data_IF_074863137256
#
_entry.id   IF_074863137256
#
_cell.length_a   1.000
_cell.length_b   1.000
_cell.length_c   1.000
_cell.angle_alpha   90.00
_cell.angle_beta   90.00
_cell.angle_gamma   90.00
#
_symmetry.space_group_name_H-M   'P 1'
#
loop_
_entity.id
_entity.type
_entity.pdbx_description
1 polymer ?
#
# COMPACT_ATOMS: atom_id res chain seq x y z
N UNK A 1 9.87 10.96 -7.94
CA UNK A 1 10.42 10.25 -9.43
C UNK A 1 10.60 8.67 -8.76
N UNK A 2 10.71 7.82 -9.28
CA UNK A 2 10.77 6.52 -8.72
C UNK A 2 12.02 5.62 -9.96
N UNK A 3 12.96 5.04 -9.38
CA UNK A 3 13.89 4.48 -10.21
C UNK A 3 13.67 2.80 -9.63
N UNK A 4 14.06 1.76 -10.66
CA UNK A 4 14.33 0.89 -10.32
C UNK A 4 15.47 0.35 -11.37
N UNK A 5 16.36 -0.40 -10.69
CA UNK A 5 17.43 -0.72 -11.47
C UNK A 5 17.98 -2.27 -10.96
N UNK A 6 18.30 -3.07 -11.98
CA UNK A 6 18.48 -4.42 -12.04
C UNK A 6 20.09 -4.44 -12.33
N UNK A 7 21.17 -5.32 -11.58
CA UNK A 7 22.46 -5.45 -12.14
C UNK A 7 23.21 -6.47 -11.82
N UNK A 8 24.10 -7.07 -12.19
CA UNK A 8 24.72 -8.35 -11.91
C UNK A 8 23.67 -9.69 -12.54
N UNK A 9 23.34 -9.72 -13.50
CA UNK A 9 22.21 -10.73 -13.87
C UNK A 9 21.33 -10.86 -13.06
N UNK A 10 20.43 -9.69 -12.19
CA UNK A 10 19.47 -9.72 -11.25
C UNK A 10 20.26 -10.16 -10.19
N UNK A 11 21.11 -10.17 -9.80
CA UNK A 11 21.92 -10.47 -8.35
C UNK A 11 21.54 -9.30 -7.76
N UNK A 12 21.60 -8.33 -8.04
CA UNK A 12 21.44 -6.78 -7.45
C UNK A 12 19.71 -5.97 -8.17
N UNK A 13 19.20 -5.60 -6.94
CA UNK A 13 18.50 -4.43 -7.18
C UNK A 13 18.21 -3.75 -6.50
N UNK A 14 18.06 -2.58 -6.87
CA UNK A 14 18.05 -1.09 -6.31
C UNK A 14 16.61 -0.41 -6.79
N UNK A 15 15.80 -0.35 -5.71
CA UNK A 15 14.72 0.57 -5.74
C UNK A 15 14.88 1.96 -5.28
N UNK A 16 14.19 2.69 -5.34
CA UNK A 16 14.39 3.89 -4.33
C UNK A 16 12.87 5.14 -5.60
N UNK A 17 12.43 5.53 -4.50
CA UNK A 17 11.40 6.52 -5.03
C UNK A 17 12.00 8.11 -3.69
N UNK A 18 11.29 9.10 -4.64
CA UNK A 18 11.66 10.58 -4.07
C UNK A 18 10.30 10.90 -4.68
N UNK A 19 9.47 11.55 -3.68
CA UNK A 19 8.22 11.99 -3.94
C UNK A 19 7.72 13.10 -3.12
N UNK A 20 7.03 14.58 -3.64
CA UNK A 20 6.57 14.96 -2.29
C UNK A 20 5.82 15.77 -3.19
N UNK A 21 4.28 17.00 -2.65
CA UNK A 21 3.50 17.40 -2.88
C UNK A 21 2.49 18.06 -2.15
N UNK A 22 1.34 18.62 -2.19
CA UNK A 22 0.30 19.08 -1.64
C UNK A 22 -1.04 17.84 -1.94
N UNK A 23 -1.54 17.68 -0.65
CA UNK A 23 -2.32 16.31 -0.25
C UNK A 23 -3.79 17.24 0.11
N UNK A 24 -4.95 16.86 -0.62
CA UNK A 24 -5.73 17.33 0.17
C UNK A 24 -6.46 16.09 0.04
N UNK A 25 -7.57 15.77 1.25
CA UNK A 25 -8.09 14.86 1.89
C UNK A 25 -9.53 15.19 2.05
N UNK A 26 -10.54 14.97 2.09
CA UNK A 26 -12.18 14.99 2.63
C UNK A 26 -12.40 13.97 3.18
N UNK A 27 -12.32 13.40 3.78
CA UNK A 27 -12.38 12.26 4.79
C UNK A 27 -14.54 12.53 5.50
N UNK A 28 -15.28 11.51 4.44
CA UNK A 28 -16.53 11.72 4.61
C UNK A 28 -17.60 11.09 6.36
N UNK A 29 -16.04 10.21 6.58
CA UNK A 29 -16.51 9.70 7.83
C UNK A 29 -15.15 8.96 8.27
N UNK A 30 -14.38 10.18 9.19
CA UNK A 30 -13.19 10.45 9.45
C UNK A 30 -12.93 9.23 11.04
N UNK A 31 -12.45 8.42 10.88
CA UNK A 31 -12.01 7.53 12.00
C UNK A 31 -13.40 6.75 12.55
N UNK A 32 -14.47 6.58 11.64
CA UNK A 32 -15.76 5.80 11.93
C UNK A 32 -16.63 6.79 12.87
N UNK A 33 -16.44 7.86 12.91
CA UNK A 33 -17.12 9.14 13.63
C UNK A 33 -18.56 9.43 13.45
N UNK A 34 -18.33 9.48 11.92
CA UNK A 34 -19.73 10.37 11.56
C UNK A 34 -19.24 11.94 11.21
N UNK A 35 -17.85 12.17 11.72
CA UNK A 35 -18.00 13.61 11.44
C UNK A 35 -17.08 13.52 10.28
N UNK A 36 -17.33 14.67 9.21
CA UNK A 36 -16.61 14.38 8.16
C UNK A 36 -15.63 16.10 8.85
N UNK A 37 -14.23 15.47 8.07
CA UNK A 37 -12.44 16.58 7.69
C UNK A 37 -12.24 16.30 7.16
N UNK A 38 -11.68 17.51 6.17
CA UNK A 38 -10.80 18.02 5.57
C UNK A 38 -9.81 18.52 5.62
N UNK A 39 -8.69 17.82 5.12
CA UNK A 39 -7.42 18.17 5.42
C UNK A 39 -6.48 18.74 3.94
N UNK A 40 -5.38 20.11 4.51
CA UNK A 40 -5.12 20.02 3.47
C UNK A 40 -3.01 19.54 3.94
N UNK A 41 -2.46 19.46 3.28
CA UNK A 41 -1.04 19.45 3.83
C UNK A 41 0.46 19.24 3.03
N UNK A 42 1.41 18.76 3.15
CA UNK A 42 2.69 18.83 2.35
C UNK A 42 3.06 17.49 3.35
N UNK A 43 3.28 16.75 2.00
CA UNK A 43 4.07 15.53 2.01
C UNK A 43 5.34 14.86 1.41
N UNK A 44 6.92 14.96 1.87
CA UNK A 44 7.81 14.06 1.12
C UNK A 44 8.14 13.08 1.75
N UNK A 45 8.43 11.89 0.85
CA UNK A 45 8.84 10.63 0.76
C UNK A 45 10.18 10.63 0.56
N UNK A 46 11.31 10.24 1.01
CA UNK A 46 12.63 9.72 0.03
C UNK A 46 12.29 7.89 0.99
N UNK A 47 12.70 7.22 0.01
CA UNK A 47 12.25 5.65 -0.04
C UNK A 47 14.16 4.87 -0.76
N UNK A 48 14.87 4.23 -0.11
CA UNK A 48 15.57 3.64 -0.42
C UNK A 48 15.16 2.19 0.01
N UNK A 49 15.75 1.17 -0.80
CA UNK A 49 16.24 -0.32 -0.76
C UNK A 49 16.89 -0.73 -1.60
N UNK A 50 17.78 -1.72 -1.20
CA UNK A 50 18.80 -2.65 -1.85
C UNK A 50 18.47 -4.42 -1.84
N UNK A 51 18.32 -5.32 -2.64
CA UNK A 51 18.17 -6.44 -2.49
C UNK A 51 19.57 -7.09 -3.43
N UNK A 52 20.58 -7.97 -2.39
CA UNK A 52 21.23 -9.23 -2.98
C UNK A 52 20.27 -10.23 -3.10
N UNK A 53 20.73 -11.30 -4.41
CA UNK A 53 20.04 -12.55 -4.64
C UNK A 53 21.24 -13.93 -4.05
N UNK A 54 20.59 -14.34 -2.33
CA UNK A 54 21.36 -15.19 -1.93
C UNK A 54 21.63 -16.48 -2.78
N UNK A 55 20.12 -16.94 -3.18
CA UNK A 55 20.05 -18.13 -3.97
C UNK A 55 18.95 -18.03 -4.45
N UNK A 56 18.30 -18.42 -5.72
CA UNK A 56 16.72 -17.92 -6.48
C UNK A 56 16.14 -18.85 -5.99
N UNK A 57 14.87 -18.56 -5.77
CA UNK A 57 14.68 -17.21 -5.96
C UNK A 57 14.64 -16.30 -4.31
N UNK A 58 15.59 -15.86 -3.77
CA UNK A 58 15.30 -15.61 -2.39
C UNK A 58 17.02 -14.47 -2.58
N UNK A 59 16.05 -13.44 -2.04
CA UNK A 59 16.67 -11.95 -2.13
C UNK A 59 16.52 -11.60 -0.26
N UNK A 60 18.05 -10.87 0.23
CA UNK A 60 18.45 -10.10 1.47
C UNK A 60 18.52 -9.32 1.10
N UNK A 61 17.97 -7.92 2.07
CA UNK A 61 18.40 -7.02 1.68
C UNK A 61 18.22 -5.60 2.36
N UNK A 62 18.31 -4.47 2.72
CA UNK A 62 18.51 -3.46 3.72
C UNK A 62 17.27 -2.10 2.44
N UNK A 63 16.79 -1.30 3.80
CA UNK A 63 16.12 -0.30 3.38
C UNK A 63 16.14 0.92 4.49
N UNK A 64 15.88 1.82 3.50
CA UNK A 64 16.07 3.09 4.29
C UNK A 64 14.53 4.01 4.43
N UNK A 65 14.35 4.59 4.86
CA UNK A 65 12.59 5.54 4.50
C UNK A 65 12.65 6.49 5.33
N UNK A 66 12.39 8.05 5.10
CA UNK A 66 12.40 9.28 5.47
C UNK A 66 11.18 10.16 4.89
N UNK A 67 10.20 10.10 5.80
CA UNK A 67 9.15 10.84 5.84
C UNK A 67 8.79 12.22 6.47
N UNK A 68 8.15 13.06 5.86
CA UNK A 68 7.82 14.67 6.43
C UNK A 68 6.83 14.83 5.89
N UNK A 69 5.76 14.79 6.90
CA UNK A 69 4.30 15.37 6.46
C UNK A 69 3.56 16.32 7.46
N UNK A 70 2.97 17.53 7.01
CA UNK A 70 2.52 18.50 7.52
C UNK A 70 0.80 18.28 7.70
N UNK A 71 0.14 18.57 7.95
CA UNK A 71 -1.61 18.23 7.91
C UNK A 71 -1.75 19.04 8.67
N UNK A 72 -2.74 19.79 8.06
CA UNK A 72 -3.53 20.98 8.47
C UNK A 72 -5.42 20.89 8.49
N UNK A 73 -6.14 20.80 9.33
CA UNK A 73 -7.38 21.29 9.49
C UNK A 73 -7.85 22.14 8.26
N UNK A 74 -8.74 22.32 7.23
CA UNK A 74 -8.90 23.71 6.60
C UNK A 74 -9.70 24.25 6.92
N UNK A 75 -10.39 23.40 7.92
CA UNK A 75 -11.39 24.64 8.91
C UNK A 75 -11.09 24.61 10.10
N UNK A 76 -11.77 25.28 11.38
CA UNK A 76 -11.17 25.63 12.72
C UNK A 76 -11.73 23.72 13.55
N UNK A 77 -12.87 23.56 13.03
CA UNK A 77 -13.17 21.72 13.37
C UNK A 77 -12.09 20.81 12.98
N UNK A 78 -12.06 20.86 11.67
CA UNK A 78 -10.89 20.06 11.38
C UNK A 78 -9.70 20.01 12.03
N UNK A 79 -9.26 21.35 12.24
CA UNK A 79 -7.83 21.48 13.19
C UNK A 79 -7.46 21.02 14.61
N UNK A 80 -8.77 21.25 14.91
CA UNK A 80 -8.89 20.87 16.69
C UNK A 80 -9.45 19.54 16.65
N UNK A 81 -9.92 18.80 15.60
CA UNK A 81 -10.04 17.34 15.82
C UNK A 81 -8.45 16.64 15.47
N UNK A 82 -7.85 17.24 14.67
CA UNK A 82 -6.37 16.67 14.34
C UNK A 82 -5.50 16.78 15.16
N UNK A 83 -5.27 18.07 15.65
CA UNK A 83 -4.62 18.49 16.81
C UNK A 83 -4.81 17.57 18.60
N UNK A 84 -6.23 17.30 18.57
CA UNK A 84 -6.46 16.21 19.59
C UNK A 84 -6.21 14.87 19.80
N UNK A 85 -5.82 14.11 18.44
CA UNK A 85 -5.62 12.95 18.28
C UNK A 85 -3.91 12.76 17.56
N UNK A 86 -2.92 14.18 17.64
CA UNK A 86 -1.97 13.71 17.18
C UNK A 86 -1.87 13.82 15.90
N UNK A 87 -2.25 14.47 14.85
CA UNK A 87 -2.58 14.10 13.58
C UNK A 87 -2.22 15.39 12.88
N UNK A 88 -0.88 16.29 13.42
CA UNK A 88 -0.95 17.62 12.55
C UNK A 88 0.41 17.51 11.48
N UNK A 89 1.37 16.37 12.04
CA UNK A 89 2.21 16.14 11.07
C UNK A 89 3.20 15.73 12.26
N UNK A 90 3.92 15.30 11.33
CA UNK A 90 5.03 14.14 11.72
C UNK A 90 6.45 13.54 10.91
N UNK A 91 7.71 13.73 11.77
CA UNK A 91 8.76 12.99 10.64
C UNK A 91 9.31 12.43 10.94
N UNK A 92 9.32 10.91 10.15
CA UNK A 92 10.37 10.03 10.87
C UNK A 92 11.13 9.22 9.91
N UNK A 93 12.20 8.85 10.22
CA UNK A 93 13.40 8.67 9.30
C UNK A 93 13.58 7.22 10.18
N UNK A 94 13.91 6.30 9.22
CA UNK A 94 14.01 4.98 9.75
C UNK A 94 14.68 3.92 8.84
N UNK A 95 15.46 2.84 9.70
CA UNK A 95 16.12 1.65 8.38
C UNK A 95 15.93 0.44 9.00
N UNK A 96 15.85 -0.27 8.23
CA UNK A 96 15.39 -1.79 8.61
C UNK A 96 16.06 -3.02 7.57
N UNK A 97 15.78 -3.91 7.93
CA UNK A 97 16.10 -5.61 6.80
C UNK A 97 15.07 -5.84 5.88
N UNK A 98 14.81 -6.60 4.56
CA UNK A 98 14.22 -7.15 3.82
C UNK A 98 14.40 -8.19 3.49
N UNK A 99 14.26 -9.41 3.96
CA UNK A 99 13.82 -10.95 3.23
C UNK A 99 12.67 -10.86 2.27
N UNK A 100 12.81 -11.43 0.37
CA UNK A 100 11.95 -11.57 0.03
C UNK A 100 12.20 -12.62 -1.04
N UNK A 101 10.71 -13.17 -1.30
CA UNK A 101 10.76 -14.22 -2.41
C UNK A 101 10.36 -14.11 -3.72
N UNK A 102 11.11 -14.48 -4.81
CA UNK A 102 10.62 -13.68 -6.06
C UNK A 102 10.23 -15.08 -6.79
N UNK A 103 9.39 -15.87 -7.71
CA UNK A 103 9.24 -16.61 -8.45
C UNK A 103 8.75 -16.27 -9.32
N UNK A 104 7.84 -14.84 -9.36
CA UNK A 104 7.46 -14.36 -10.70
C UNK A 104 7.61 -14.68 -12.06
N UNK A 105 7.05 -14.73 -13.31
CA UNK A 105 7.49 -15.07 -14.36
C UNK A 105 7.89 -14.19 -14.52
N UNK A 106 6.97 -12.39 -14.53
CA UNK A 106 7.33 -11.40 -14.68
C UNK A 106 7.15 -10.33 -13.63
N UNK A 107 7.97 -9.07 -13.32
CA UNK A 107 7.80 -8.34 -12.36
C UNK A 107 6.79 -7.09 -12.22
N UNK A 108 6.20 -6.94 -13.60
CA UNK A 108 5.65 -5.40 -14.21
C UNK A 108 4.33 -6.68 -14.21
N UNK A 109 3.78 -7.54 -14.65
CA UNK A 109 2.53 -7.81 -15.02
C UNK A 109 2.56 -9.83 -15.13
N UNK A 110 2.75 -9.81 -13.78
CA UNK A 110 2.82 -11.24 -13.19
C UNK A 110 1.75 -12.50 -13.94
N UNK A 111 2.00 -13.36 -14.35
CA UNK A 111 0.84 -14.02 -14.45
C UNK A 111 0.96 -15.57 -13.92
N UNK A 112 2.39 -16.20 -13.35
CA UNK A 112 2.23 -17.47 -12.66
C UNK A 112 3.67 -16.99 -11.68
N UNK A 113 3.52 -17.67 -10.38
CA UNK A 113 4.68 -17.84 -9.71
C UNK A 113 4.11 -17.12 -8.17
N UNK A 114 5.30 -16.96 -7.23
CA UNK A 114 4.71 -16.51 -5.91
C UNK A 114 5.78 -15.08 -5.71
N UNK A 115 4.97 -14.52 -4.92
CA UNK A 115 5.74 -13.22 -4.32
C UNK A 115 5.71 -12.72 -2.83
N UNK A 116 6.69 -13.06 -1.69
CA UNK A 116 6.86 -12.91 -0.94
C UNK A 116 8.08 -11.42 -0.66
N UNK A 117 7.15 -11.01 0.31
CA UNK A 117 8.48 -9.87 1.14
C UNK A 117 7.67 -9.51 2.35
N UNK A 118 9.19 -10.26 3.15
CA UNK A 118 8.85 -9.57 4.91
C UNK A 118 9.80 -8.60 5.12
N UNK A 119 10.11 -7.79 6.12
CA UNK A 119 10.70 -5.83 6.25
C UNK A 119 10.40 -5.52 7.14
N UNK A 120 11.03 -4.92 8.01
CA UNK A 120 11.19 -4.19 9.35
C UNK A 120 11.71 -2.72 8.81
N UNK A 121 11.07 -1.97 9.12
CA UNK A 121 11.42 -0.35 9.50
C UNK A 121 11.65 0.36 11.26
N UNK A 122 12.89 0.22 11.54
CA UNK A 122 12.87 0.97 12.79
C UNK A 122 13.22 2.28 12.64
N UNK A 123 12.58 3.11 12.97
CA UNK A 123 12.37 4.46 13.09
C UNK A 123 12.74 4.92 14.18
N UNK A 124 14.26 6.03 14.16
CA UNK A 124 14.94 6.99 15.35
C UNK A 124 14.81 7.92 15.34
N UNK A 125 14.41 8.86 16.56
CA UNK A 125 14.95 9.93 16.63
C UNK A 125 16.38 10.20 16.48
N UNK A 126 17.25 9.52 16.90
CA UNK A 126 18.71 9.40 16.47
C UNK A 126 18.88 9.51 15.15
N UNK A 127 18.05 9.06 14.39
CA UNK A 127 18.45 9.15 12.59
C UNK A 127 17.43 10.86 12.13
N UNK A 128 16.79 11.15 13.25
CA UNK A 128 16.08 12.43 13.21
C UNK A 128 14.85 12.73 12.71
N UNK A 129 14.12 11.29 13.13
CA UNK A 129 12.82 11.32 13.41
C UNK A 129 12.14 12.20 14.65
N UNK A 130 10.78 12.08 14.68
CA UNK A 130 10.21 12.99 16.27
C UNK A 130 9.92 11.65 17.25
N UNK A 131 9.68 10.01 16.85
CA UNK A 131 9.33 9.87 17.82
C UNK A 131 10.62 7.67 17.58
N UNK A 132 10.90 7.26 18.74
CA UNK A 132 11.00 5.69 18.26
C UNK A 132 9.91 4.68 18.16
N UNK A 133 10.14 4.04 17.05
CA UNK A 133 8.72 2.76 17.25
C UNK A 133 9.33 2.23 15.79
N UNK A 134 8.73 0.94 15.71
CA UNK A 134 9.23 0.12 14.71
C UNK A 134 7.74 -0.83 13.97
N UNK A 135 7.49 -1.06 12.84
CA UNK A 135 7.05 -1.20 11.65
C UNK A 135 7.59 -2.17 11.09
N UNK A 136 6.89 -3.79 11.21
CA UNK A 136 7.07 -4.59 10.13
C UNK A 136 6.05 -4.77 9.30
N UNK A 137 6.23 -5.50 7.91
CA UNK A 137 5.59 -5.74 6.99
C UNK A 137 5.41 -7.27 6.21
N UNK A 138 4.39 -7.44 5.97
CA UNK A 138 4.67 -9.00 5.25
C UNK A 138 3.22 -8.74 4.43
N UNK A 139 4.08 -9.10 2.76
CA UNK A 139 3.24 -9.56 1.50
C UNK A 139 3.48 -10.29 0.97
N UNK A 140 2.43 -11.28 0.84
CA UNK A 140 2.37 -12.62 0.01
C UNK A 140 1.71 -12.72 -1.18
N UNK A 141 1.50 -12.58 -2.26
CA UNK A 141 1.10 -12.90 -3.39
C UNK A 141 1.46 -13.91 -4.01
N UNK A 142 0.21 -14.67 -4.52
CA UNK A 142 0.33 -15.80 -5.59
C UNK A 142 -0.68 -15.64 -7.24
N UNK A 143 0.06 -16.10 -8.14
CA UNK A 143 -0.89 -15.88 -9.11
C UNK A 143 -0.76 -17.26 -9.93
N UNK A 144 -1.96 -17.23 -10.38
CA UNK A 144 -2.75 -18.59 -11.16
C UNK A 144 -3.21 -18.45 -12.49
N UNK A 145 -1.98 -18.51 -13.35
CA UNK A 145 -2.39 -18.73 -14.68
C UNK A 145 -3.63 -19.51 -15.23
N UNK A 146 -4.53 -18.62 -15.99
CA UNK A 146 -6.06 -19.61 -16.57
C UNK A 146 -6.67 -19.39 -17.86
N UNK A 147 -7.44 -20.14 -18.52
CA UNK A 147 -8.07 -20.15 -19.74
C UNK A 147 -7.11 -19.69 -20.67
N UNK A 148 -7.15 -18.57 -21.24
CA UNK A 148 -6.44 -18.24 -22.89
C UNK A 148 -5.69 -17.14 -22.50
N UNK A 149 -4.47 -16.73 -21.01
CA UNK A 149 -4.38 -16.20 -20.86
C UNK A 149 -4.57 -15.05 -20.05
N UNK A 150 -5.61 -15.37 -18.98
CA UNK A 150 -6.28 -14.67 -17.87
C UNK A 150 -5.23 -14.93 -16.42
N UNK A 151 -5.38 -14.42 -15.50
CA UNK A 151 -4.66 -14.64 -14.29
C UNK A 151 -5.79 -14.58 -12.74
N UNK A 152 -5.75 -15.62 -11.83
CA UNK A 152 -6.06 -15.37 -11.00
C UNK A 152 -5.09 -14.87 -10.08
N UNK A 153 -5.83 -14.08 -9.07
CA UNK A 153 -4.52 -13.89 -8.01
C UNK A 153 -4.64 -13.30 -6.61
N UNK A 154 -4.00 -14.20 -5.56
CA UNK A 154 -4.52 -13.15 -4.08
C UNK A 154 -3.97 -12.68 -3.38
N UNK A 155 -3.82 -11.46 -2.79
CA UNK A 155 -2.55 -10.77 -2.17
C UNK A 155 -3.19 -10.71 -0.42
N UNK A 156 -2.00 -11.37 -0.08
CA UNK A 156 -2.18 -11.03 1.68
C UNK A 156 -1.03 -9.70 2.31
N UNK A 157 -1.52 -8.89 3.07
CA UNK A 157 -0.77 -7.62 3.39
C UNK A 157 -1.39 -7.33 4.87
N UNK A 158 0.01 -7.48 5.69
CA UNK A 158 -0.24 -7.46 7.09
C UNK A 158 0.64 -6.19 7.45
N UNK A 159 0.61 -5.03 8.11
CA UNK A 159 1.22 -3.99 8.74
C UNK A 159 1.05 -4.48 10.22
N UNK A 160 2.40 -4.67 10.95
CA UNK A 160 2.00 -4.41 12.41
C UNK A 160 3.02 -2.91 13.02
N UNK A 161 2.83 -2.56 13.71
CA UNK A 161 3.24 -1.71 14.58
C UNK A 161 3.87 -1.99 16.11
N UNK A 162 5.02 -1.13 16.92
CA UNK A 162 5.19 -1.39 18.15
C UNK A 162 5.85 0.18 18.44
N UNK A 163 4.74 0.54 19.65
CA UNK A 163 5.57 1.87 20.03
C UNK A 163 5.03 2.87 19.22
N UNK A 164 4.33 2.95 17.91
CA UNK A 164 3.98 4.09 17.13
C UNK A 164 3.38 5.23 18.08
N UNK A 165 3.33 6.14 17.49
CA UNK A 165 2.61 7.43 17.79
C UNK A 165 1.37 7.33 16.74
N UNK A 166 0.06 8.24 16.79
CA UNK A 166 -0.82 7.80 15.85
C UNK A 166 -0.84 8.02 14.42
N UNK A 167 0.32 9.31 14.04
CA UNK A 167 0.59 9.26 13.20
C UNK A 167 1.79 8.41 12.38
N UNK A 168 1.44 7.30 13.63
CA UNK A 168 2.88 5.80 12.74
C UNK A 168 1.41 4.81 12.62
N UNK A 169 0.24 4.97 13.04
CA UNK A 169 -0.75 3.71 12.50
C UNK A 169 -0.71 3.44 11.50
N UNK A 170 -1.13 2.02 11.35
CA UNK A 170 -1.73 1.71 10.23
C UNK A 170 -2.87 2.41 9.64
N UNK A 171 -2.80 2.32 8.02
CA UNK A 171 -4.41 2.79 7.42
C UNK A 171 -4.69 1.50 6.89
N UNK A 172 -6.17 1.53 6.26
CA UNK A 172 -6.69 0.41 5.59
C UNK A 172 -6.16 0.41 3.74
N UNK A 173 -5.65 -0.65 3.69
CA UNK A 173 -5.17 -0.86 1.87
C UNK A 173 -5.73 -1.57 1.17
N UNK A 174 -7.11 -1.10 1.19
CA UNK A 174 -8.30 -1.67 0.22
C UNK A 174 -8.60 -0.54 -1.28
N UNK A 175 -8.90 -0.80 -2.39
CA UNK A 175 -9.44 -0.05 -2.83
C UNK A 175 -10.57 0.28 -2.84
N UNK A 176 -11.00 1.86 -3.10
CA UNK A 176 -12.63 2.37 -2.48
C UNK A 176 -11.74 2.95 -1.50
N UNK A 177 -10.93 3.03 -0.40
CA UNK A 177 -10.83 3.83 0.64
C UNK A 177 -9.55 4.71 0.65
N UNK A 178 -10.22 5.98 1.13
CA UNK A 178 -8.68 6.79 1.17
C UNK A 178 -7.93 6.78 2.24
N UNK A 179 -6.22 6.51 2.08
CA UNK A 179 -5.52 6.67 2.90
C UNK A 179 -5.75 7.46 4.42
N UNK A 180 -5.61 6.79 5.27
CA UNK A 180 -5.48 7.84 6.49
C UNK A 180 -6.80 8.02 6.70
N UNK A 181 -8.25 7.80 6.12
CA UNK A 181 -9.65 7.56 6.78
C UNK A 181 -9.41 6.74 7.94
N UNK A 182 -9.02 5.71 8.11
CA UNK A 182 -9.21 4.81 9.29
C UNK A 182 -7.88 4.52 9.76
N UNK A 183 -7.90 4.44 10.92
CA UNK A 183 -6.55 4.18 11.63
C UNK A 183 -6.74 2.92 12.45
N UNK A 184 -5.53 2.19 12.86
CA UNK A 184 -5.17 1.42 13.55
C UNK A 184 -3.72 1.25 14.11
N UNK A 185 -3.31 0.74 15.19
CA UNK A 185 -2.18 0.00 15.44
C UNK A 185 -1.70 -0.91 14.29
N UNK A 186 -2.86 -2.03 14.29
CA UNK A 186 -1.87 -3.01 13.35
C UNK A 186 -3.39 -3.01 11.97
N UNK A 187 -3.14 -3.83 11.24
CA UNK A 187 -3.65 -3.63 9.97
C UNK A 187 -3.36 -5.41 9.00
N UNK A 188 -4.26 -6.26 8.72
CA UNK A 188 -4.46 -6.93 7.44
C UNK A 188 -5.23 -7.44 6.67
N UNK A 189 -4.68 -7.07 5.88
CA UNK A 189 -5.90 -7.85 4.33
C UNK A 189 -5.64 -8.42 3.52
N UNK A 190 -6.64 -9.09 3.01
CA UNK A 190 -6.59 -10.13 1.59
C UNK A 190 -7.22 -9.70 0.69
N UNK A 191 -6.80 -9.71 -0.65
CA UNK A 191 -7.71 -9.75 -1.80
C UNK A 191 -7.34 -10.06 -2.30
N UNK A 192 -8.32 -10.60 -3.54
CA UNK A 192 -8.82 -11.47 -4.77
C UNK A 192 -8.67 -11.09 -5.76
N UNK A 193 -8.19 -10.98 -6.70
CA UNK A 193 -8.43 -10.17 -8.33
C UNK A 193 -8.11 -11.30 -9.35
N UNK A 194 -9.28 -11.28 -10.17
CA UNK A 194 -9.58 -12.16 -11.64
C UNK A 194 -9.22 -11.01 -12.76
N UNK A 195 -8.10 -11.38 -13.47
CA UNK A 195 -7.86 -10.77 -14.76
C UNK A 195 -8.11 -11.63 -15.80
N UNK A 196 -9.14 -11.27 -16.34
CA UNK A 196 -9.67 -11.99 -17.58
C UNK A 196 -9.18 -10.85 -19.06
N UNK A 197 -9.12 -12.03 -19.65
CA UNK A 197 -8.23 -11.54 -21.21
C UNK A 197 -9.51 -11.85 -22.47
N UNK A 198 -10.12 -11.03 -23.02
CA UNK A 198 -11.10 -10.89 -23.35
C UNK A 198 -10.32 -11.03 -25.10
N UNK A 199 -8.99 -10.59 -25.55
CA UNK A 199 -8.19 -10.18 -26.42
C UNK A 199 -6.81 -10.04 -26.45
N UNK A 200 -6.26 -9.59 -27.42
CA UNK A 200 -5.09 -9.50 -27.57
C UNK A 200 -4.63 -7.99 -26.62
N UNK A 201 -5.21 -7.18 -26.67
CA UNK A 201 -4.74 -6.20 -25.98
C UNK A 201 -6.01 -5.53 -24.61
N UNK A 202 -6.89 -6.23 -24.86
CA UNK A 202 -8.64 -5.59 -23.94
C UNK A 202 -8.38 -6.90 -23.29
N UNK A 203 -9.13 -6.75 -21.92
CA UNK A 203 -9.53 -6.92 -20.91
C UNK A 203 -10.38 -6.46 -20.04
N UNK A 204 -11.03 -7.45 -19.04
CA UNK A 204 -11.19 -6.66 -17.26
C UNK A 204 -11.09 -7.12 -15.91
N UNK A 205 -10.40 -7.09 -15.41
CA UNK A 205 -10.53 -7.32 -13.87
C UNK A 205 -11.59 -7.37 -12.87
N UNK A 206 -12.05 -7.93 -12.42
CA UNK A 206 -13.15 -7.89 -11.21
C UNK A 206 -12.28 -8.16 -9.55
N UNK A 207 -12.41 -8.08 -8.59
CA UNK A 207 -11.74 -8.05 -7.53
C UNK A 207 -12.55 -7.62 -5.89
N UNK A 208 -12.28 -8.47 -5.24
CA UNK A 208 -13.35 -8.20 -4.21
C UNK A 208 -11.81 -8.36 -3.04
N UNK A 209 -11.77 -7.68 -1.37
CA UNK A 209 -11.52 -7.71 -0.68
C UNK A 209 -11.70 -7.11 0.66
N UNK A 210 -10.80 -7.89 1.89
CA UNK A 210 -11.21 -7.48 3.21
C UNK A 210 -10.05 -7.28 3.76
N UNK A 211 -9.95 -6.60 4.72
CA UNK A 211 -9.04 -5.50 5.37
C UNK A 211 -9.73 -5.65 7.34
N UNK A 212 -9.13 -5.89 8.29
CA UNK A 212 -9.33 -5.22 9.54
C UNK A 212 -8.12 -4.49 9.89
N UNK A 213 -8.52 -3.78 11.22
CA UNK A 213 -7.82 -2.89 11.84
C UNK A 213 -7.59 -3.48 13.05
N UNK A 214 -6.74 -3.21 13.67
CA UNK A 214 -6.15 -4.16 15.32
C UNK A 214 -4.96 -3.85 16.17
N UNK A 215 -5.64 -3.97 17.57
CA UNK A 215 -4.65 -3.04 18.43
C UNK A 215 -5.33 -1.92 19.14
N UNK A 216 -4.99 -1.28 20.22
CA UNK A 216 -5.60 -0.81 20.96
C UNK A 216 -6.84 -0.82 21.60
N UNK A 217 -7.73 -0.15 20.70
CA UNK A 217 -9.40 -0.23 20.82
C UNK A 217 -10.07 -0.78 19.75
N UNK A 218 -9.27 -1.43 18.58
CA UNK A 218 -9.57 -1.86 17.41
C UNK A 218 -8.88 -3.69 17.66
N UNK A 219 -10.62 -4.24 17.21
CA UNK A 219 -10.51 -5.47 16.66
C UNK A 219 -10.71 -6.27 15.43
N UNK A 220 -10.53 -7.10 15.26
CA UNK A 220 -10.95 -8.25 13.87
C UNK A 220 -12.14 -9.00 14.39
N UNK A 221 -12.65 -8.55 15.92
CA UNK A 221 -13.69 -9.82 16.45
C UNK A 221 -14.71 -8.82 16.28
N UNK A 222 -14.39 -7.41 16.12
CA UNK A 222 -15.37 -6.70 16.28
C UNK A 222 -15.94 -6.23 14.38
N UNK A 223 -17.31 -6.38 14.12
CA UNK A 223 -17.71 -5.99 12.10
C UNK A 223 -17.50 -4.59 12.44
N UNK A 224 -17.28 -3.67 12.92
CA UNK A 224 -16.92 -2.21 12.97
C UNK A 224 -15.54 -1.92 12.22
N UNK A 225 -14.48 -3.31 12.65
CA UNK A 225 -13.22 -2.50 12.66
C UNK A 225 -12.53 -3.82 11.28
N UNK A 226 -13.65 -4.47 10.65
CA UNK A 226 -13.38 -5.09 9.22
C UNK A 226 -13.91 -4.57 8.21
N UNK A 227 -13.46 -4.14 6.96
CA UNK A 227 -13.73 -3.56 5.98
C UNK A 227 -13.68 -4.46 4.66
N UNK A 228 -14.70 -4.24 3.76
CA UNK A 228 -14.97 -4.72 2.48
C UNK A 228 -14.56 -3.86 1.35
N UNK A 229 -14.41 -4.66 0.39
CA UNK A 229 -14.12 -3.81 -0.95
C UNK A 229 -13.91 -5.00 -2.20
N UNK A 230 -15.25 -4.38 -3.15
CA UNK A 230 -15.72 -4.90 -4.32
C UNK A 230 -15.63 -4.17 -5.42
N UNK A 231 -15.08 -4.52 -6.50
CA UNK A 231 -15.03 -3.62 -7.98
C UNK A 231 -14.84 -4.33 -9.20
N UNK A 232 -14.03 -3.53 -9.65
CA UNK A 232 -14.08 -3.86 -11.32
C UNK A 232 -13.01 -2.96 -12.27
N UNK A 233 -12.71 -3.35 -13.62
CA UNK A 233 -12.34 -2.48 -14.53
C UNK A 233 -12.06 -2.91 -15.73
N UNK A 234 -11.46 -2.07 -16.61
CA UNK A 234 -11.15 -2.19 -17.85
C UNK A 234 -9.62 -2.09 -17.67
N UNK A 235 -8.44 -3.07 -18.67
CA UNK A 235 -7.63 -3.33 -19.10
C UNK A 235 -7.09 -2.92 -20.36
N UNK A 236 -6.17 -2.45 -20.51
CA UNK A 236 -5.29 -2.06 -22.28
C UNK A 236 -4.14 -2.21 -22.59
N UNK A 237 -3.46 -3.09 -23.27
CA UNK A 237 -2.36 -3.52 -23.15
C UNK A 237 -1.65 -2.74 -24.17
N UNK A 238 -0.92 -1.46 -23.68
CA UNK A 238 -0.07 -0.70 -24.08
C UNK A 238 1.05 -1.13 -25.14
N UNK A 239 1.72 -1.88 -24.24
CA UNK A 239 3.16 -2.19 -25.10
C UNK A 239 3.06 -3.97 -24.70
N UNK A 240 2.63 -4.68 -25.71
CA UNK A 240 2.66 -6.53 -25.72
C UNK A 240 4.14 -6.59 -25.12
N UNK A 241 5.49 -6.22 -26.17
CA UNK A 241 6.43 -6.56 -25.57
C UNK A 241 7.27 -6.17 -24.08
N UNK A 242 6.80 -5.38 -23.01
CA UNK A 242 6.93 -4.90 -22.35
C UNK A 242 5.79 -4.93 -21.32
N UNK A 243 4.90 -5.81 -22.17
CA UNK A 243 3.35 -6.37 -20.78
C UNK A 243 3.14 -4.71 -20.37
N UNK A 244 3.28 -3.50 -20.51
CA UNK A 244 3.04 -2.08 -20.40
C UNK A 244 0.97 -2.23 -20.16
N UNK A 245 0.34 -2.27 -19.05
CA UNK A 245 -1.05 -1.94 -19.22
C UNK A 245 -1.50 -0.74 -18.81
N UNK A 246 -2.53 -0.09 -19.23
CA UNK A 246 -3.30 0.94 -18.83
C UNK A 246 -4.42 0.19 -17.85
N UNK A 247 -4.64 1.02 -16.84
CA UNK A 247 -6.02 0.32 -16.09
C UNK A 247 -6.82 1.14 -16.08
N UNK A 248 -8.35 1.33 -15.98
CA UNK A 248 -9.31 1.87 -15.16
C UNK A 248 -10.37 1.33 -14.61
N UNK A 249 -10.53 1.15 -13.33
CA UNK A 249 -11.05 0.63 -12.32
C UNK A 249 -11.89 1.39 -10.95
N UNK A 250 -13.30 0.99 -11.22
CA UNK A 250 -14.30 1.38 -10.04
C UNK A 250 -13.66 0.35 -9.20
N UNK A 251 -13.65 0.90 -7.83
CA UNK A 251 -14.22 0.48 -6.29
C UNK A 251 -15.26 0.79 -5.36
N UNK A 252 -15.87 -0.31 -4.54
CA UNK A 252 -16.84 0.50 -3.80
C UNK A 252 -16.38 -0.98 -2.75
N UNK A 253 -16.63 0.10 -1.26
CA UNK A 253 -16.26 -0.26 -0.22
C UNK A 253 -17.67 -0.24 1.01
N UNK A 254 -17.56 -0.11 2.36
CA UNK A 254 -18.73 0.13 3.60
C UNK A 254 -18.91 1.74 2.86
N UNK A 255 -20.03 1.76 3.33
CA UNK A 255 -20.34 3.38 3.44
C UNK A 255 -20.08 3.99 2.28
N UNK A 256 -19.64 5.54 2.41
CA UNK A 256 -19.38 6.15 1.02
C UNK A 256 -18.20 5.71 0.37
N UNK A 257 -17.55 4.75 0.76
CA UNK A 257 -16.13 4.95 0.35
C UNK A 257 -16.06 4.26 -0.77
N UNK A 258 -15.61 5.20 -1.99
CA UNK A 258 -15.60 4.30 -3.54
C UNK A 258 -14.53 5.23 -3.94
N UNK A 259 -13.80 4.90 -5.27
CA UNK A 259 -12.93 5.09 -5.47
C UNK A 259 -13.10 4.62 -7.44
N UNK A 260 -12.03 5.87 -8.62
CA UNK A 260 -12.35 5.43 -9.59
C UNK A 260 -10.34 5.78 -9.76
N UNK A 261 -10.10 4.94 -10.42
CA UNK A 261 -8.63 4.62 -10.25
C UNK A 261 -8.24 4.46 -12.09
N UNK A 262 -7.01 5.52 -12.38
CA UNK A 262 -7.03 5.11 -13.65
C UNK A 262 -4.92 5.02 -13.41
N UNK A 263 -4.53 3.82 -14.06
CA UNK A 263 -3.36 3.65 -13.88
C UNK A 263 -2.32 3.10 -14.75
N UNK A 264 -1.35 3.46 -14.49
CA UNK A 264 -0.33 2.65 -15.58
C UNK A 264 0.07 1.62 -14.73
N UNK A 265 0.07 0.44 -14.94
CA UNK A 265 0.40 -1.03 -14.30
C UNK A 265 -1.00 -2.04 -13.98
N UNK A 266 -0.64 -2.55 -12.53
CA UNK A 266 -1.62 -3.19 -11.80
C UNK A 266 -1.94 -2.78 -10.65
N UNK A 267 -2.64 -2.57 -10.12
CA UNK A 267 -3.47 -1.88 -8.62
C UNK A 267 -3.01 -3.13 -7.49
N UNK A 268 -2.56 -4.35 -7.78
CA UNK A 268 -2.53 -5.33 -6.61
C UNK A 268 -1.01 -5.68 -6.81
#
# INVERSE_FOLDING_TARGET
>A
MFARTYFGEDRHRLIAFAGGGHVYNNYEDFLGSGVPVSTEGNAHVLAARYLYRVRAPWFLGVQAVDTNYLIFGENALSGEILERIGLTGFDSVGAGLVVSYDSRDDQNSPSSGFFGDANNVAYRESLGGEADFDVYRLTLKQYFPHGRGSVLLWALSNRWTRDAPPAGYSTLNLRGYVGGQYLGENMSSFQVEDRIRMGPRWGFAVFAGVACLYGGRESCGNAKDVYWSGGGGLYYVLKQRDKMVATLEYADGEGANRGLYMRFGWGL
#
